data_IF_525518132682
#
_entry.id   IF_525518132682
#
_cell.length_a   1.000
_cell.length_b   1.000
_cell.length_c   1.000
_cell.angle_alpha   90.00
_cell.angle_beta   90.00
_cell.angle_gamma   90.00
#
_symmetry.space_group_name_H-M   'P 1'
#
loop_
_entity.id
_entity.type
_entity.pdbx_description
1 polymer ?
#
# COMPACT_ATOMS: atom_id res chain seq x y z
N UNK A 1 -13.60 -23.79 -31.50
CA UNK A 1 -13.92 -23.08 -30.35
C UNK A 1 -13.11 -21.90 -29.65
N UNK A 2 -13.11 -20.63 -29.83
CA UNK A 2 -12.35 -19.75 -29.50
C UNK A 2 -12.92 -19.09 -28.14
N UNK A 3 -11.87 -19.55 -27.26
CA UNK A 3 -11.57 -18.80 -25.93
C UNK A 3 -11.81 -17.70 -26.24
N UNK A 4 -12.85 -17.10 -25.70
CA UNK A 4 -12.74 -15.16 -25.56
C UNK A 4 -11.53 -15.34 -24.22
N UNK A 5 -10.80 -14.91 -24.32
CA UNK A 5 -9.82 -14.67 -23.01
C UNK A 5 -10.35 -13.35 -22.80
N UNK A 6 -10.93 -13.13 -21.54
CA UNK A 6 -11.75 -11.56 -20.82
C UNK A 6 -10.27 -11.23 -20.26
N UNK A 7 -9.96 -10.18 -21.59
CA UNK A 7 -8.88 -9.48 -20.76
C UNK A 7 -9.65 -8.44 -19.95
N UNK A 8 -8.91 -8.43 -18.88
CA UNK A 8 -9.37 -7.26 -17.18
C UNK A 8 -9.28 -5.90 -18.69
N UNK A 9 -10.40 -5.50 -18.10
CA UNK A 9 -9.81 -3.89 -19.00
C UNK A 9 -9.09 -3.15 -17.72
N UNK A 10 -7.88 -2.70 -18.32
CA UNK A 10 -7.22 -1.34 -17.69
C UNK A 10 -7.94 -0.52 -17.93
N UNK A 11 -8.20 0.64 -17.07
CA UNK A 11 -8.63 1.56 -17.06
C UNK A 11 -7.65 2.91 -16.84
N UNK A 12 -7.73 4.05 -17.21
CA UNK A 12 -6.62 5.28 -16.74
C UNK A 12 -8.13 6.19 -16.34
N UNK A 13 -7.67 6.40 -14.50
CA UNK A 13 -8.34 7.07 -14.17
C UNK A 13 -7.55 8.67 -13.52
N UNK A 14 -8.00 9.39 -13.49
CA UNK A 14 -7.60 10.67 -12.75
C UNK A 14 -7.57 10.32 -11.24
N UNK A 15 -6.02 10.90 -11.04
CA UNK A 15 -5.63 10.66 -9.60
C UNK A 15 -6.49 12.02 -8.84
N UNK A 16 -7.31 11.27 -7.89
CA UNK A 16 -8.26 12.34 -6.90
C UNK A 16 -7.65 14.20 -6.33
N UNK A 17 -8.57 14.79 -7.06
CA UNK A 17 -8.12 16.30 -6.72
C UNK A 17 -6.81 16.52 -7.31
N UNK A 18 -5.90 15.85 -8.00
CA UNK A 18 -4.99 16.46 -9.57
C UNK A 18 -5.35 16.31 -10.45
N UNK A 19 -5.95 17.35 -11.26
CA UNK A 19 -6.52 16.77 -12.60
C UNK A 19 -5.29 16.79 -13.89
N UNK A 20 -4.05 16.62 -13.51
CA UNK A 20 -2.88 16.47 -14.02
C UNK A 20 -2.15 14.76 -13.69
N UNK A 21 -2.67 14.35 -12.75
CA UNK A 21 -2.32 13.12 -12.50
C UNK A 21 -3.19 12.02 -12.92
N UNK A 22 -2.65 10.93 -13.03
CA UNK A 22 -3.81 9.37 -13.32
C UNK A 22 -2.90 8.42 -12.89
N UNK A 23 -4.18 7.36 -12.71
CA UNK A 23 -3.93 6.38 -11.84
C UNK A 23 -4.06 5.29 -12.89
N UNK A 24 -3.57 4.22 -13.29
CA UNK A 24 -3.93 2.69 -13.92
C UNK A 24 -4.79 2.16 -12.84
N UNK A 25 -6.08 1.51 -13.32
CA UNK A 25 -6.32 0.04 -12.25
C UNK A 25 -7.33 -0.47 -13.07
N UNK A 26 -8.07 -1.68 -12.56
CA UNK A 26 -8.72 -2.58 -13.40
C UNK A 26 -10.22 -2.57 -12.78
N UNK A 27 -11.37 -2.22 -13.26
CA UNK A 27 -12.43 -1.75 -13.20
C UNK A 27 -12.89 -2.93 -12.14
N UNK A 28 -12.57 -4.16 -12.54
CA UNK A 28 -13.25 -5.69 -12.07
C UNK A 28 -12.32 -5.92 -10.48
N UNK A 29 -11.28 -5.58 -10.19
CA UNK A 29 -10.49 -5.36 -9.12
C UNK A 29 -10.78 -4.04 -7.97
N UNK A 30 -10.13 -4.20 -6.88
CA UNK A 30 -10.45 -3.28 -5.86
C UNK A 30 -9.57 -1.64 -6.47
N UNK A 31 -10.34 -0.93 -6.66
CA UNK A 31 -10.17 0.87 -6.84
C UNK A 31 -9.69 0.93 -6.03
N UNK A 32 -8.51 2.41 -5.96
CA UNK A 32 -7.98 3.00 -4.97
C UNK A 32 -9.14 3.81 -4.22
N UNK A 33 -8.73 3.55 -3.17
CA UNK A 33 -10.30 4.20 -2.05
C UNK A 33 -9.75 6.20 -1.85
N UNK A 34 -10.76 6.70 -1.37
CA UNK A 34 -10.85 7.89 -0.64
C UNK A 34 -9.83 7.78 0.55
N UNK A 35 -9.49 6.30 0.92
CA UNK A 35 -8.75 6.08 2.64
C UNK A 35 -7.02 6.16 1.82
N UNK A 36 -6.98 5.64 0.57
CA UNK A 36 -5.44 6.16 0.36
C UNK A 36 -5.19 8.07 0.38
N UNK A 37 -5.96 8.27 0.00
CA UNK A 37 -5.65 10.08 -0.18
C UNK A 37 -5.50 10.69 1.82
N UNK A 38 -6.82 9.91 2.58
CA UNK A 38 -6.91 10.06 4.16
C UNK A 38 -5.28 9.96 4.53
N UNK A 39 -4.81 8.75 4.22
CA UNK A 39 -3.81 8.23 5.05
C UNK A 39 -2.56 9.07 4.61
N UNK A 40 -2.48 9.25 3.34
CA UNK A 40 -1.13 10.42 2.98
C UNK A 40 -1.63 11.74 3.44
N UNK A 41 -3.04 12.26 3.69
CA UNK A 41 -2.66 13.36 4.15
C UNK A 41 -2.53 13.09 5.88
N UNK A 42 -3.03 12.41 6.55
CA UNK A 42 -2.93 11.90 7.90
C UNK A 42 -1.13 12.18 8.50
N UNK A 43 -0.60 11.41 7.44
CA UNK A 43 0.65 11.53 7.82
C UNK A 43 1.60 12.55 8.07
N UNK A 44 1.89 12.85 9.14
CA UNK A 44 3.04 14.08 9.50
C UNK A 44 4.15 13.73 8.78
N UNK A 45 4.60 14.80 7.57
CA UNK A 45 6.10 13.87 6.86
C UNK A 45 6.75 15.69 7.81
N UNK A 46 8.18 15.08 8.41
CA UNK A 46 8.88 16.40 8.59
C UNK A 46 9.77 16.63 7.30
N UNK A 47 10.39 17.89 7.52
CA UNK A 47 11.69 18.08 6.39
C UNK A 47 12.66 16.99 6.66
N UNK A 48 13.27 16.95 7.82
CA UNK A 48 14.14 15.82 8.14
C UNK A 48 14.22 14.46 7.25
N UNK A 49 12.65 14.15 6.97
CA UNK A 49 12.50 12.67 6.55
C UNK A 49 13.08 12.14 5.06
N UNK A 50 13.50 11.22 5.11
CA UNK A 50 13.99 10.94 3.49
C UNK A 50 13.79 9.99 2.76
N UNK A 51 13.14 8.78 3.74
CA UNK A 51 13.01 7.60 3.29
C UNK A 51 11.84 7.37 4.09
N UNK A 52 10.54 7.27 2.72
CA UNK A 52 9.14 6.28 3.00
C UNK A 52 8.99 5.34 2.66
N UNK A 53 8.62 4.13 3.26
CA UNK A 53 8.45 2.67 3.02
C UNK A 53 6.45 2.80 3.05
N UNK A 54 5.75 2.31 1.84
CA UNK A 54 4.91 2.03 1.63
C UNK A 54 4.26 0.63 1.68
N UNK A 55 3.98 -0.10 2.46
CA UNK A 55 3.61 -1.57 2.14
C UNK A 55 2.04 -1.57 1.73
N UNK A 56 2.06 -2.65 1.22
CA UNK A 56 0.98 -3.16 0.54
C UNK A 56 0.43 -1.99 -0.46
N UNK A 57 1.14 -1.40 -0.99
CA UNK A 57 1.39 -0.08 -1.74
C UNK A 57 0.40 -0.41 -2.71
N UNK A 58 -0.56 -1.63 -3.45
CA UNK A 58 -1.29 -1.89 -4.70
C UNK A 58 -0.48 -0.94 -5.54
N UNK A 59 -1.62 -0.26 -6.37
CA UNK A 59 -1.25 0.56 -7.57
C UNK A 59 -0.51 2.10 -7.04
N UNK A 60 0.26 2.14 -6.54
CA UNK A 60 0.80 2.96 -5.53
C UNK A 60 -0.02 4.24 -5.50
N UNK A 61 -1.24 4.38 -4.86
CA UNK A 61 -2.19 5.74 -4.75
C UNK A 61 -1.64 6.70 -3.62
N UNK A 62 -0.95 5.72 -3.00
CA UNK A 62 -0.62 6.54 -1.09
C UNK A 62 1.02 6.96 -1.70
N UNK A 63 1.87 6.06 -2.08
CA UNK A 63 3.04 6.88 -2.69
C UNK A 63 3.09 7.92 -3.57
N UNK A 64 2.31 7.63 -4.18
CA UNK A 64 2.07 9.20 -5.17
C UNK A 64 1.24 10.08 -4.49
N UNK A 65 0.42 10.11 -3.50
CA UNK A 65 0.22 11.76 -2.89
C UNK A 65 1.34 11.95 -2.18
N UNK A 66 2.09 10.84 -1.41
CA UNK A 66 3.37 11.78 -0.54
C UNK A 66 4.47 11.80 -1.56
N UNK A 67 4.81 11.42 -2.97
CA UNK A 67 5.42 12.23 -3.59
C UNK A 67 5.23 13.53 -3.66
N UNK A 68 3.93 13.75 -3.74
CA UNK A 68 3.57 15.19 -4.45
C UNK A 68 3.76 16.34 -2.89
N UNK A 69 4.05 15.52 -1.74
CA UNK A 69 4.15 16.75 -0.55
C UNK A 69 5.15 16.61 -0.01
N UNK A 70 5.94 15.81 -0.16
CA UNK A 70 7.98 15.65 0.35
C UNK A 70 8.72 15.72 -0.77
N UNK A 71 9.66 15.61 -1.03
CA UNK A 71 11.16 15.30 -1.53
C UNK A 71 11.72 13.87 -1.16
N UNK A 72 11.40 13.51 -0.22
CA UNK A 72 11.91 11.97 0.06
C UNK A 72 11.76 11.10 -1.05
N UNK A 73 12.66 9.96 -0.76
CA UNK A 73 12.65 8.89 -1.32
C UNK A 73 11.59 7.89 -1.14
N UNK A 74 10.71 7.17 -1.99
CA UNK A 74 9.60 6.59 -1.28
C UNK A 74 9.96 5.13 -2.00
N UNK A 75 9.50 4.10 -1.06
CA UNK A 75 9.63 2.07 -1.84
C UNK A 75 7.94 2.60 -1.41
N UNK A 76 7.62 1.52 -2.60
CA UNK A 76 5.96 0.87 -2.22
C UNK A 76 6.43 -0.84 -2.07
N UNK A 77 6.13 -1.60 -1.96
CA UNK A 77 6.07 -2.87 -1.68
C UNK A 77 4.67 -4.11 -2.04
N UNK A 78 4.45 -4.44 -3.36
CA UNK A 78 3.52 -5.29 -3.61
C UNK A 78 3.21 -6.46 -4.08
N UNK A 79 2.43 -7.53 -3.26
CA UNK A 79 2.86 -8.84 -3.30
C UNK A 79 2.31 -8.94 -4.95
N UNK A 80 1.12 -8.53 -5.48
CA UNK A 80 0.22 -9.42 -6.63
C UNK A 80 1.38 -8.49 -7.98
N UNK A 81 1.71 -9.17 -8.50
CA UNK A 81 2.54 -8.67 -10.06
C UNK A 81 1.69 -7.83 -10.89
N UNK A 82 0.44 -7.92 -10.99
CA UNK A 82 -0.43 -7.81 -11.60
C UNK A 82 -0.90 -6.21 -11.41
N UNK A 83 -0.91 -5.97 -9.82
CA UNK A 83 -1.11 -4.77 -9.26
C UNK A 83 0.12 -3.76 -9.30
N UNK A 84 1.06 -4.46 -9.07
CA UNK A 84 2.17 -3.85 -8.85
C UNK A 84 2.70 -3.41 -10.37
N UNK A 85 2.05 -3.78 -11.70
CA UNK A 85 2.28 -3.30 -13.08
C UNK A 85 1.71 -2.52 -13.90
N UNK A 86 0.42 -2.35 -12.75
CA UNK A 86 -0.54 -0.88 -12.70
C UNK A 86 0.32 0.49 -12.04
N UNK A 87 0.49 0.06 -10.60
CA UNK A 87 1.44 0.86 -9.95
C UNK A 87 2.90 1.47 -10.56
N UNK A 88 3.89 0.49 -10.86
CA UNK A 88 4.90 0.75 -12.23
C UNK A 88 4.17 1.95 -13.51
N UNK A 89 3.37 1.63 -14.18
CA UNK A 89 2.65 2.41 -15.31
C UNK A 89 2.03 4.02 -15.05
N UNK A 90 1.48 3.77 -13.84
CA UNK A 90 1.05 4.94 -13.10
C UNK A 90 2.02 6.12 -12.69
N UNK A 91 3.70 5.25 -11.83
CA UNK A 91 4.30 6.05 -11.69
C UNK A 91 5.24 7.09 -12.25
N UNK A 92 5.45 5.99 -13.51
CA UNK A 92 5.92 6.51 -14.72
C UNK A 92 5.61 7.37 -15.32
N UNK A 93 3.69 7.36 -15.94
CA UNK A 93 3.20 8.38 -16.45
C UNK A 93 3.11 9.41 -15.87
N UNK A 94 3.03 9.88 -14.46
CA UNK A 94 3.45 10.85 -13.73
C UNK A 94 4.45 11.43 -13.41
N UNK A 95 5.77 10.87 -14.33
CA UNK A 95 7.27 11.54 -14.38
C UNK A 95 7.90 11.17 -12.72
N UNK A 96 7.35 10.33 -11.96
CA UNK A 96 7.23 9.81 -10.44
C UNK A 96 8.72 8.97 -10.04
N UNK A 97 9.08 8.30 -11.37
CA UNK A 97 9.89 6.83 -11.18
C UNK A 97 11.49 7.70 -10.70
N UNK A 98 11.68 8.68 -10.36
CA UNK A 98 12.83 9.53 -9.52
C UNK A 98 12.40 9.17 -8.61
N UNK A 99 12.00 9.53 -7.48
CA UNK A 99 11.54 9.39 -6.11
C UNK A 99 10.41 8.02 -5.56
N UNK A 100 10.25 7.39 -6.62
CA UNK A 100 9.06 6.21 -6.29
C UNK A 100 9.38 4.84 -6.76
N UNK A 101 10.49 4.25 -5.77
CA UNK A 101 10.37 2.57 -6.46
C UNK A 101 10.13 1.74 -6.21
N UNK A 102 9.52 1.02 -6.73
CA UNK A 102 8.02 -0.24 -6.40
C UNK A 102 8.81 -1.25 -6.64
N UNK A 103 8.48 -2.23 -6.01
CA UNK A 103 8.71 -3.79 -5.38
C UNK A 103 7.94 -4.94 -5.32
N UNK A 104 8.09 -5.47 -6.61
CA UNK A 104 7.11 -6.65 -6.33
C UNK A 104 7.71 -7.91 -5.54
N UNK A 105 6.99 -8.02 -4.30
CA UNK A 105 7.68 -9.03 -3.48
C UNK A 105 6.54 -9.00 -2.09
N UNK A 106 6.45 -10.21 -1.27
CA UNK A 106 5.94 -10.36 -0.23
C UNK A 106 6.54 -9.00 1.03
N UNK A 107 6.05 -8.79 1.75
CA UNK A 107 6.24 -7.07 2.55
C UNK A 107 7.51 -7.76 3.13
N UNK A 108 7.14 -9.85 4.00
CA UNK A 108 8.10 -9.75 4.94
C UNK A 108 9.97 -10.48 4.03
N UNK A 109 9.80 -10.05 2.61
CA UNK A 109 11.13 -9.70 1.89
C UNK A 109 11.70 -8.65 2.02
N UNK A 110 11.49 -7.58 2.59
CA UNK A 110 11.71 -6.41 2.53
C UNK A 110 13.17 -6.20 3.19
N UNK A 111 13.47 -6.86 4.12
CA UNK A 111 15.13 -7.02 4.62
C UNK A 111 16.19 -7.71 3.30
N UNK A 112 15.43 -8.19 1.89
CA UNK A 112 16.53 -8.51 1.22
C UNK A 112 16.74 -7.27 0.37
N UNK A 113 16.06 -6.33 0.25
CA UNK A 113 16.28 -5.13 -0.39
C UNK A 113 17.04 -3.77 0.85
N UNK A 114 16.41 -3.60 2.03
CA UNK A 114 16.73 -2.52 2.86
C UNK A 114 17.39 -3.23 4.28
N UNK A 115 18.16 -2.46 4.97
CA UNK A 115 18.93 -2.75 6.15
C UNK A 115 17.51 -2.19 7.18
N UNK A 116 17.92 -3.27 8.34
CA UNK A 116 17.04 -2.20 9.24
C UNK A 116 17.11 -1.05 9.65
N UNK A 117 15.84 -0.39 10.27
CA UNK A 117 16.07 1.09 10.39
C UNK A 117 16.06 1.82 9.58
N UNK A 118 15.97 1.30 8.48
CA UNK A 118 16.17 2.63 7.05
C UNK A 118 14.96 3.38 6.84
N UNK A 119 13.93 3.23 7.30
CA UNK A 119 12.98 4.58 6.54
C UNK A 119 12.69 5.09 8.16
N UNK A 120 12.14 6.35 7.61
CA UNK A 120 11.84 7.12 8.50
C UNK A 120 10.18 7.29 8.88
N UNK A 121 9.30 7.05 7.39
CA UNK A 121 8.21 6.93 7.67
C UNK A 121 7.25 5.47 7.08
N UNK A 122 7.05 4.99 7.80
CA UNK A 122 6.16 4.06 6.92
C UNK A 122 4.49 4.13 6.78
N UNK A 123 3.90 3.45 5.83
CA UNK A 123 2.39 3.77 5.62
C UNK A 123 1.82 2.74 5.50
N UNK A 124 0.76 1.94 5.19
CA UNK A 124 0.32 0.95 4.85
C UNK A 124 -1.58 1.28 5.01
N UNK A 125 -1.89 1.25 3.91
CA UNK A 125 -3.01 0.90 3.68
C UNK A 125 -3.67 -1.09 2.89
N UNK A 126 -3.73 -2.08 4.03
CA UNK A 126 -3.83 -3.05 3.54
C UNK A 126 -5.27 -3.73 3.20
N UNK A 127 -5.35 -4.92 2.84
CA UNK A 127 -6.39 -4.91 2.87
C UNK A 127 -7.29 -5.81 3.75
N UNK A 128 -8.60 -5.44 4.51
CA UNK A 128 -8.66 -5.13 6.07
C UNK A 128 -10.14 -5.82 5.82
N UNK A 129 -10.47 -6.80 4.44
CA UNK A 129 -12.10 -7.62 4.48
C UNK A 129 -11.48 -8.86 5.43
N UNK A 130 -12.38 -9.22 6.47
CA UNK A 130 -12.44 -10.71 6.94
C UNK A 130 -12.68 -11.38 5.81
N UNK A 131 -12.46 -12.54 5.91
CA UNK A 131 -12.86 -13.79 5.24
C UNK A 131 -14.33 -14.30 5.31
N UNK A 132 -15.22 -13.53 6.53
CA UNK A 132 -16.51 -13.92 6.48
C UNK A 132 -17.39 -13.13 6.63
N UNK A 133 -17.22 -11.75 5.66
CA UNK A 133 -18.14 -10.95 4.92
C UNK A 133 -18.60 -11.28 3.17
N UNK A 134 -18.18 -12.70 2.93
CA UNK A 134 -18.03 -13.52 1.97
C UNK A 134 -19.91 -13.16 0.98
N UNK A 135 -20.45 -12.41 1.62
CA UNK A 135 -22.01 -12.42 1.12
C UNK A 135 -22.29 -12.00 -0.37
N UNK A 136 -20.86 -11.22 -1.27
CA UNK A 136 -21.03 -10.48 -2.29
C UNK A 136 -19.99 -10.44 -2.66
N UNK A 137 -19.05 -11.53 -3.37
CA UNK A 137 -18.26 -11.66 -4.09
C UNK A 137 -18.22 -12.72 -5.04
N UNK A 138 -17.68 -12.76 -6.06
CA UNK A 138 -17.60 -14.06 -6.65
C UNK A 138 -16.01 -14.68 -6.20
N UNK A 139 -16.24 -16.25 -6.32
CA UNK A 139 -15.41 -16.99 -5.88
C UNK A 139 -13.99 -16.63 -6.09
N UNK A 140 -13.28 -16.37 -7.13
CA UNK A 140 -12.02 -15.60 -7.73
C UNK A 140 -11.73 -14.11 -6.47
N UNK A 141 -12.77 -13.54 -6.22
CA UNK A 141 -12.06 -12.47 -5.70
C UNK A 141 -11.72 -12.97 -4.43
N UNK A 142 -12.89 -13.97 -3.89
CA UNK A 142 -12.67 -14.48 -2.38
C UNK A 142 -11.86 -14.55 -2.31
N UNK A 143 -11.17 -15.78 -3.11
CA UNK A 143 -9.39 -16.40 -3.26
C UNK A 143 -8.61 -15.06 -2.75
N UNK A 144 -8.50 -14.71 -3.92
CA UNK A 144 -7.89 -13.15 -3.97
C UNK A 144 -7.52 -12.93 -2.77
N UNK A 145 -8.65 -12.07 -2.09
CA UNK A 145 -8.75 -10.92 -0.86
C UNK A 145 -8.13 -12.01 0.47
N UNK A 146 -8.61 -13.44 0.79
CA UNK A 146 -8.36 -14.23 1.60
C UNK A 146 -7.08 -14.47 1.44
N UNK A 147 -6.16 -14.94 0.39
CA UNK A 147 -4.73 -14.97 0.57
C UNK A 147 -4.17 -13.62 0.59
N UNK A 148 -4.51 -12.38 0.66
CA UNK A 148 -4.26 -11.05 0.63
C UNK A 148 -3.95 -11.29 2.40
N UNK A 149 -5.29 -11.12 3.45
CA UNK A 149 -5.88 -11.03 4.51
C UNK A 149 -4.32 -12.03 4.99
N UNK A 150 -3.99 -13.34 4.64
CA UNK A 150 -3.17 -14.37 4.87
C UNK A 150 -1.70 -13.72 5.16
N UNK A 151 -1.24 -12.98 3.87
CA UNK A 151 0.04 -12.60 3.54
C UNK A 151 0.17 -11.37 4.00
N UNK A 152 -0.90 -10.53 4.21
CA UNK A 152 -0.41 -9.16 4.78
C UNK A 152 -1.00 -8.94 5.93
N UNK A 153 -1.38 -9.39 7.32
CA UNK A 153 -1.97 -9.57 8.53
C UNK A 153 -1.10 -8.17 9.01
N UNK A 154 -2.02 -7.95 10.13
CA UNK A 154 -1.60 -6.66 11.29
C UNK A 154 -0.35 -7.23 12.18
N UNK A 155 -0.42 -8.34 12.63
CA UNK A 155 0.90 -8.91 13.17
C UNK A 155 2.29 -8.61 12.44
N UNK A 156 2.27 -9.04 11.20
CA UNK A 156 3.78 -9.02 9.77
C UNK A 156 3.86 -7.68 9.28
N UNK A 157 2.95 -6.44 9.39
CA UNK A 157 2.65 -5.34 9.27
C UNK A 157 3.67 -4.57 10.48
N UNK A 158 3.61 -4.78 11.71
CA UNK A 158 3.76 -4.24 12.62
C UNK A 158 5.30 -4.94 12.81
N UNK A 159 5.54 -6.29 12.57
CA UNK A 159 6.74 -6.66 12.76
C UNK A 159 7.76 -5.76 11.87
N UNK A 160 7.41 -5.90 10.71
CA UNK A 160 8.17 -5.31 9.39
C UNK A 160 8.40 -3.96 9.55
N UNK A 161 7.54 -3.16 10.23
CA UNK A 161 7.31 -2.23 10.87
C UNK A 161 7.99 -1.33 11.89
N UNK A 162 8.61 -2.52 13.33
CA UNK A 162 9.55 -2.27 14.14
C UNK A 162 10.97 -3.11 13.69
N UNK A 163 10.86 -3.78 12.77
CA UNK A 163 11.77 -3.80 12.12
C UNK A 163 12.96 -2.83 10.99
N UNK A 164 12.05 -2.21 10.32
CA UNK A 164 12.53 -1.26 8.95
C UNK A 164 12.32 0.46 9.64
N UNK A 165 11.74 0.74 10.43
CA UNK A 165 11.52 1.99 10.88
C UNK A 165 12.34 2.41 11.76
N UNK A 166 13.44 3.69 11.79
CA UNK A 166 14.09 3.80 12.63
C UNK A 166 13.62 4.88 13.98
N UNK A 167 14.67 4.59 14.91
CA UNK A 167 14.15 5.42 16.49
C UNK A 167 13.47 6.68 15.90
N UNK A 168 12.70 7.07 16.57
CA UNK A 168 11.70 8.22 16.21
C UNK A 168 10.95 8.28 14.80
N UNK A 169 11.24 6.98 14.05
CA UNK A 169 10.47 7.19 12.91
C UNK A 169 8.61 7.36 13.12
N UNK A 170 8.10 7.21 12.13
CA UNK A 170 6.46 7.29 12.35
C UNK A 170 5.58 6.53 11.70
N UNK A 171 4.74 5.70 12.10
CA UNK A 171 4.07 4.25 11.37
C UNK A 171 2.64 5.40 11.30
N UNK A 172 2.09 5.20 9.75
CA UNK A 172 0.60 5.39 9.98
C UNK A 172 -0.07 4.20 8.63
N UNK A 173 -1.01 3.82 9.77
CA UNK A 173 -1.75 2.97 9.08
C UNK A 173 -3.85 3.19 9.29
N UNK A 174 -4.19 2.75 7.54
CA UNK A 174 -5.73 2.93 7.58
C UNK A 174 -6.11 1.65 8.19
N UNK A 175 -7.02 1.48 9.15
CA UNK A 175 -8.04 0.31 8.98
C UNK A 175 -9.72 0.54 9.47
N UNK A 176 -10.33 -0.14 9.94
CA UNK A 176 -12.24 -0.03 9.89
C UNK A 176 -11.65 0.26 11.58
N UNK A 177 -12.49 1.34 12.10
CA UNK A 177 -12.75 1.29 13.72
C UNK A 177 -13.35 0.63 14.24
N UNK A 178 -13.83 -0.91 13.36
CA UNK A 178 -14.36 -2.01 14.52
C UNK A 178 -13.08 -2.42 15.49
N UNK A 179 -11.88 -2.44 14.52
CA UNK A 179 -10.20 -2.89 14.76
C UNK A 179 -9.38 -2.03 15.46
N UNK A 180 -9.86 -0.97 16.17
CA UNK A 180 -9.22 0.08 16.55
C UNK A 180 -8.68 -0.37 18.08
N UNK A 181 -9.44 -0.76 18.93
CA UNK A 181 -8.88 -1.69 20.20
C UNK A 181 -7.82 -2.38 19.91
N UNK A 182 -7.79 -3.08 19.03
CA UNK A 182 -7.20 -4.36 18.48
C UNK A 182 -5.51 -3.87 18.12
N UNK A 183 -5.68 -2.67 17.48
CA UNK A 183 -4.95 -1.98 16.75
C UNK A 183 -3.74 -1.69 17.65
N UNK A 184 -4.43 -0.94 18.74
CA UNK A 184 -4.03 -0.02 19.71
C UNK A 184 -3.12 -1.22 20.82
N UNK A 185 -3.24 -2.00 20.80
CA UNK A 185 -3.27 -3.16 21.84
C UNK A 185 -1.81 -4.03 21.36
N UNK A 186 -1.82 -4.27 20.04
CA UNK A 186 -0.53 -4.77 19.39
C UNK A 186 0.49 -3.67 18.81
N UNK A 187 -0.20 -2.47 18.43
CA UNK A 187 0.71 -1.10 18.57
C UNK A 187 1.68 -1.05 19.63
N UNK A 188 0.95 -1.24 21.02
CA UNK A 188 1.76 -0.67 22.01
C UNK A 188 2.59 -1.70 22.32
N UNK A 189 2.27 -3.47 22.22
CA UNK A 189 2.55 -4.94 22.60
C UNK A 189 4.51 -4.88 21.55
N UNK A 190 4.20 -4.65 19.82
CA UNK A 190 5.31 -4.52 19.54
C UNK A 190 6.32 -3.75 19.22
N UNK A 191 5.70 -2.05 19.05
CA UNK A 191 6.10 -1.14 19.01
C UNK A 191 7.53 -0.02 20.01
N UNK A 192 7.08 -0.24 21.30
CA UNK A 192 6.79 -0.26 22.58
C UNK A 192 6.02 1.31 22.44
N UNK A 193 5.08 2.01 22.40
CA UNK A 193 4.53 3.43 22.47
C UNK A 193 3.52 3.43 23.11
#
# INVERSE_FOLDING_TARGET
>A
MLLLKWSSMEVKHRLLNFSNKVIYQNDDWFLFSLDSLLLANFVTLRKSDKKILDLCTGNAPVAMFLAMKSKASIVGIELQKEIYDLGEKSVIENAMDKQITLINDDIRNISKYYETDSFDVITCNPPYFKVNDTKMINDNKIKSIARHEIMCNLDSILEISKKMLRTGGVIALVYPVSRLIEIIYKMKEVLDV
#
